data_IF_557046865068
#
_entry.id   IF_557046865068
#
_cell.length_a   1.000
_cell.length_b   1.000
_cell.length_c   1.000
_cell.angle_alpha   90.00
_cell.angle_beta   90.00
_cell.angle_gamma   90.00
#
_symmetry.space_group_name_H-M   'P 1'
#
loop_
_entity.id
_entity.type
_entity.pdbx_description
1 polymer ?
#
# COMPACT_ATOMS: atom_id res chain seq x y z
N UNK A 1 -32.02 2.62 -21.40
CA UNK A 1 -31.78 1.30 -21.48
C UNK A 1 -31.33 0.60 -20.18
N UNK A 2 -31.91 0.76 -19.14
CA UNK A 2 -31.08 -0.38 -17.78
C UNK A 2 -30.47 -1.33 -18.14
N UNK A 3 -28.94 -0.99 -18.43
CA UNK A 3 -28.06 -2.33 -18.55
C UNK A 3 -28.60 -3.30 -17.13
N UNK A 4 -29.78 -4.68 -17.69
CA UNK A 4 -29.55 -5.71 -16.71
C UNK A 4 -28.35 -6.11 -16.66
N UNK A 5 -27.40 -5.86 -15.64
CA UNK A 5 -26.44 -6.56 -15.27
C UNK A 5 -26.74 -7.77 -14.64
N UNK A 6 -25.31 -8.59 -15.35
CA UNK A 6 -25.59 -9.88 -14.71
C UNK A 6 -25.62 -9.98 -13.17
N UNK A 7 -26.37 -11.45 -12.57
CA UNK A 7 -27.01 -10.93 -11.19
C UNK A 7 -25.55 -11.79 -11.02
N UNK A 8 -24.83 -12.19 -11.23
CA UNK A 8 -23.46 -12.62 -10.66
C UNK A 8 -22.34 -11.45 -10.56
N UNK A 9 -22.48 -10.42 -11.72
CA UNK A 9 -21.80 -8.93 -11.78
C UNK A 9 -22.18 -8.17 -10.57
N UNK A 10 -23.11 -8.51 -10.22
CA UNK A 10 -24.21 -7.35 -9.12
C UNK A 10 -23.62 -8.17 -7.62
N UNK A 11 -23.64 -9.14 -7.62
CA UNK A 11 -22.79 -9.77 -6.37
C UNK A 11 -21.15 -9.55 -6.34
N UNK A 12 -20.61 -9.78 -7.46
CA UNK A 12 -19.55 -9.18 -7.33
C UNK A 12 -19.85 -7.73 -6.78
N UNK A 13 -20.04 -6.56 -7.34
CA UNK A 13 -19.64 -5.23 -6.98
C UNK A 13 -20.32 -5.11 -5.56
N UNK A 14 -21.08 -5.88 -4.75
CA UNK A 14 -21.93 -6.05 -3.51
C UNK A 14 -20.59 -6.36 -2.74
N UNK A 15 -19.81 -7.10 -2.87
CA UNK A 15 -19.10 -8.31 -2.03
C UNK A 15 -17.82 -6.93 -2.39
N UNK A 16 -17.15 -6.58 -3.54
CA UNK A 16 -16.14 -5.42 -3.35
C UNK A 16 -16.36 -3.98 -2.49
N UNK A 17 -17.68 -4.07 -2.48
CA UNK A 17 -18.20 -2.61 -1.68
C UNK A 17 -18.66 -3.27 -0.34
N UNK A 18 -19.01 -4.39 0.21
CA UNK A 18 -19.32 -4.89 1.56
C UNK A 18 -18.71 -5.40 1.93
N UNK A 19 -17.46 -6.42 1.44
CA UNK A 19 -16.46 -7.40 1.79
C UNK A 19 -17.20 -8.43 2.10
N UNK A 20 -19.03 -8.72 2.78
CA UNK A 20 -19.55 -10.09 2.94
C UNK A 20 -20.86 -10.15 1.85
N UNK A 21 -20.54 -11.26 1.59
CA UNK A 21 -22.08 -12.02 1.03
C UNK A 21 -23.00 -12.45 1.51
N UNK A 22 -22.65 -13.16 2.50
CA UNK A 22 -23.92 -13.54 3.79
C UNK A 22 -24.48 -12.51 4.39
N UNK A 23 -24.29 -11.16 4.61
CA UNK A 23 -25.10 -10.61 5.59
C UNK A 23 -25.38 -9.60 4.60
N UNK A 24 -27.09 -9.08 5.39
CA UNK A 24 -27.35 -7.62 4.19
C UNK A 24 -26.42 -6.55 4.98
N UNK A 25 -25.77 -6.47 6.12
CA UNK A 25 -25.33 -5.38 6.18
C UNK A 25 -24.12 -5.63 7.48
N UNK A 26 -22.34 -5.85 7.48
CA UNK A 26 -21.80 -6.10 8.07
C UNK A 26 -21.78 -5.76 9.28
N UNK A 27 -22.17 -6.65 10.37
CA UNK A 27 -22.28 -6.03 11.75
C UNK A 27 -20.83 -5.17 12.25
N UNK A 28 -19.89 -5.53 11.71
CA UNK A 28 -18.51 -4.76 12.15
C UNK A 28 -17.75 -4.82 10.70
N UNK A 29 -16.80 -3.21 10.82
CA UNK A 29 -16.13 -3.10 9.06
C UNK A 29 -14.46 -3.81 9.64
N UNK A 30 -14.27 -4.94 10.87
CA UNK A 30 -13.15 -5.51 11.07
C UNK A 30 -12.76 -7.05 10.37
N UNK A 31 -13.36 -6.86 9.07
CA UNK A 31 -12.99 -7.77 8.25
C UNK A 31 -13.41 -7.31 7.09
N UNK A 32 -12.23 -7.58 5.98
CA UNK A 32 -12.23 -7.39 4.72
C UNK A 32 -12.86 -8.27 4.00
N UNK A 33 -13.18 -9.74 4.35
CA UNK A 33 -13.70 -10.61 3.66
C UNK A 33 -13.64 -11.90 4.73
N UNK A 34 -14.32 -13.55 4.71
CA UNK A 34 -13.89 -14.37 4.51
C UNK A 34 -13.93 -15.46 3.21
N UNK A 35 -12.82 -15.68 2.93
CA UNK A 35 -12.80 -16.21 1.63
C UNK A 35 -13.16 -17.91 1.34
N UNK A 36 -13.37 -18.45 3.05
CA UNK A 36 -14.27 -19.88 3.16
C UNK A 36 -16.04 -20.00 2.26
N UNK A 37 -16.27 -18.64 2.71
CA UNK A 37 -17.99 -18.10 2.43
C UNK A 37 -18.02 -17.48 1.17
N UNK A 38 -16.81 -16.57 0.20
CA UNK A 38 -17.31 -15.87 -0.66
C UNK A 38 -17.38 -17.13 -1.64
N UNK A 39 -18.45 -17.11 -2.17
CA UNK A 39 -18.74 -17.71 -3.84
C UNK A 39 -19.07 -17.30 -4.85
N UNK A 40 -19.28 -15.60 -4.79
CA UNK A 40 -19.50 -15.20 -6.23
C UNK A 40 -18.77 -15.15 -7.10
N UNK A 41 -17.00 -15.01 -6.70
CA UNK A 41 -15.84 -14.59 -7.97
C UNK A 41 -15.97 -16.82 -8.26
N UNK A 42 -16.51 -17.90 -7.84
CA UNK A 42 -16.32 -18.96 -8.34
C UNK A 42 -17.92 -19.22 -9.06
N UNK A 43 -18.62 -18.48 -9.11
CA UNK A 43 -20.16 -18.79 -9.43
C UNK A 43 -19.83 -17.46 -10.92
N UNK A 44 -18.76 -16.57 -11.27
CA UNK A 44 -18.80 -16.23 -12.23
C UNK A 44 -17.67 -16.98 -13.25
N UNK A 45 -16.74 -17.56 -12.51
CA UNK A 45 -15.65 -18.55 -13.26
C UNK A 45 -16.83 -19.28 -14.11
N UNK A 46 -17.74 -20.14 -13.23
CA UNK A 46 -18.62 -21.09 -13.49
C UNK A 46 -19.58 -20.45 -15.04
N UNK A 47 -19.62 -19.30 -14.67
CA UNK A 47 -20.69 -18.81 -15.68
C UNK A 47 -19.59 -18.00 -17.19
N UNK A 48 -19.00 -18.13 -17.30
CA UNK A 48 -17.53 -17.60 -17.39
C UNK A 48 -17.71 -15.90 -18.24
N UNK A 49 -17.63 -15.55 -16.88
CA UNK A 49 -17.72 -14.06 -16.70
C UNK A 49 -16.61 -13.23 -16.28
N UNK A 50 -15.32 -14.22 -16.04
CA UNK A 50 -14.29 -13.71 -15.68
C UNK A 50 -13.35 -12.42 -16.33
N UNK A 51 -13.81 -12.64 -17.57
CA UNK A 51 -13.23 -10.65 -18.18
C UNK A 51 -13.67 -9.74 -17.50
N UNK A 52 -15.55 -9.77 -17.66
CA UNK A 52 -16.36 -8.98 -17.41
C UNK A 52 -15.69 -8.84 -15.65
N UNK A 53 -15.62 -9.61 -15.12
CA UNK A 53 -15.30 -9.77 -13.30
C UNK A 53 -14.17 -8.91 -12.80
N UNK A 54 -13.02 -9.20 -14.53
CA UNK A 54 -11.80 -8.20 -14.13
C UNK A 54 -11.93 -6.86 -14.59
N UNK A 55 -12.65 -6.47 -15.51
CA UNK A 55 -13.26 -5.20 -16.25
C UNK A 55 -13.97 -4.52 -14.48
N UNK A 56 -14.77 -5.33 -14.20
CA UNK A 56 -15.50 -5.12 -13.18
C UNK A 56 -14.80 -4.02 -11.91
N UNK A 57 -13.70 -5.40 -11.22
CA UNK A 57 -12.73 -4.69 -10.38
C UNK A 57 -11.84 -3.56 -10.70
N UNK A 58 -11.83 -3.35 -11.77
CA UNK A 58 -10.89 -2.22 -12.76
C UNK A 58 -11.76 -1.13 -12.01
N UNK A 59 -12.69 -1.21 -12.40
CA UNK A 59 -14.05 0.33 -12.38
C UNK A 59 -14.14 0.32 -11.09
N UNK A 60 -14.37 -0.59 -10.28
CA UNK A 60 -14.17 -0.20 -8.84
C UNK A 60 -13.09 0.49 -8.02
N UNK A 61 -11.86 -0.25 -8.69
CA UNK A 61 -10.66 0.75 -8.01
C UNK A 61 -10.79 2.02 -8.71
N UNK A 62 -10.79 2.05 -9.91
CA UNK A 62 -10.92 3.56 -10.46
C UNK A 62 -11.63 4.54 -9.63
N UNK A 63 -13.11 4.26 -9.30
CA UNK A 63 -14.52 4.84 -8.44
C UNK A 63 -13.83 4.89 -7.49
N UNK A 64 -13.37 4.32 -6.73
CA UNK A 64 -13.09 4.00 -5.22
C UNK A 64 -13.85 3.66 -4.55
N UNK A 65 -14.63 2.53 -5.53
CA UNK A 65 -15.95 1.76 -4.74
C UNK A 65 -16.03 0.52 -4.58
N UNK A 66 -15.17 0.42 -3.17
CA UNK A 66 -14.81 -0.73 -2.40
C UNK A 66 -14.55 -0.64 -1.32
N UNK A 67 -14.86 -1.40 -0.29
CA UNK A 67 -14.85 -1.44 1.14
C UNK A 67 -13.32 -1.03 1.99
N UNK A 68 -12.17 -2.35 0.65
CA UNK A 68 -11.05 -2.73 1.77
C UNK A 68 -10.33 -2.81 0.52
N UNK A 69 -9.07 -2.58 0.03
CA UNK A 69 -8.28 -3.39 -0.88
C UNK A 69 -7.66 -4.52 -1.01
N UNK A 70 -7.96 -5.34 0.43
CA UNK A 70 -7.92 -6.59 0.29
C UNK A 70 -9.03 -7.47 -0.94
N UNK A 71 -10.24 -6.73 -0.74
CA UNK A 71 -11.61 -7.34 -1.20
C UNK A 71 -11.28 -7.26 -3.11
N UNK A 72 -10.42 -6.31 -3.53
CA UNK A 72 -10.62 -6.30 -5.13
C UNK A 72 -9.17 -6.68 -5.15
N UNK A 73 -8.07 -7.11 -4.34
CA UNK A 73 -6.97 -8.18 -4.43
C UNK A 73 -7.33 -9.51 -4.39
N UNK A 74 -8.43 -9.66 -3.61
CA UNK A 74 -8.48 -11.34 -3.60
C UNK A 74 -9.59 -11.87 -4.69
N UNK A 75 -10.71 -10.71 -4.94
CA UNK A 75 -10.67 -11.27 -6.24
C UNK A 75 -10.16 -11.58 -7.55
N UNK A 76 -8.97 -10.72 -7.67
CA UNK A 76 -7.85 -11.01 -8.70
C UNK A 76 -7.11 -12.03 -8.72
N UNK A 77 -6.84 -11.93 -7.49
CA UNK A 77 -5.92 -13.17 -7.38
C UNK A 77 -6.45 -14.82 -7.19
N UNK A 78 -7.85 -14.53 -6.75
CA UNK A 78 -8.85 -15.76 -7.41
C UNK A 78 -9.10 -16.60 -8.85
N UNK A 79 -9.14 -15.18 -9.97
CA UNK A 79 -8.92 -15.29 -11.20
C UNK A 79 -7.66 -15.65 -11.88
N UNK A 80 -6.28 -15.24 -10.98
CA UNK A 80 -5.28 -14.87 -11.10
C UNK A 80 -4.76 -16.48 -11.29
N UNK A 81 -5.76 -17.27 -10.74
CA UNK A 81 -5.14 -18.79 -10.59
C UNK A 81 -6.51 -19.63 -11.20
N UNK A 82 -7.06 -19.41 -12.46
CA UNK A 82 -8.17 -19.70 -13.31
C UNK A 82 -7.28 -20.69 -14.23
N UNK A 83 -7.86 -21.59 -14.50
CA UNK A 83 -7.82 -22.64 -15.69
C UNK A 83 -6.75 -21.95 -16.75
N UNK A 84 -7.39 -21.37 -17.25
CA UNK A 84 -7.46 -20.25 -18.69
C UNK A 84 -6.13 -19.86 -18.49
N UNK A 85 -5.11 -19.54 -19.41
CA UNK A 85 -4.23 -18.72 -19.26
C UNK A 85 -3.98 -17.23 -19.74
N UNK A 86 -5.52 -16.91 -20.66
CA UNK A 86 -5.61 -15.65 -20.68
C UNK A 86 -6.19 -15.28 -19.42
N UNK A 87 -6.90 -15.44 -18.87
CA UNK A 87 -7.82 -14.39 -17.64
C UNK A 87 -6.57 -14.74 -16.87
N UNK A 88 -5.44 -15.68 -16.40
CA UNK A 88 -4.27 -15.72 -15.54
C UNK A 88 -3.68 -14.50 -15.69
N UNK A 89 -3.26 -14.18 -16.91
CA UNK A 89 -2.80 -13.16 -17.58
C UNK A 89 -3.29 -11.77 -17.26
N UNK A 90 -4.46 -11.35 -17.77
CA UNK A 90 -5.60 -10.31 -18.04
C UNK A 90 -5.59 -10.58 -16.12
N UNK A 91 -5.89 -11.23 -15.39
CA UNK A 91 -5.89 -10.95 -13.59
C UNK A 91 -4.88 -9.80 -13.43
N UNK A 92 -3.78 -10.82 -13.90
CA UNK A 92 -1.79 -10.37 -13.18
C UNK A 92 -2.03 -9.14 -13.91
N UNK A 93 -2.22 -8.52 -15.17
CA UNK A 93 -2.31 -7.55 -15.61
C UNK A 93 -2.54 -6.13 -15.05
N UNK A 94 -4.31 -6.66 -14.71
CA UNK A 94 -4.99 -5.55 -13.84
C UNK A 94 -4.33 -5.18 -12.39
N UNK A 95 -4.25 -6.41 -11.93
CA UNK A 95 -2.96 -6.22 -10.60
C UNK A 95 -1.76 -5.43 -10.95
N UNK A 96 -1.48 -5.17 -11.38
CA UNK A 96 -0.55 -4.60 -11.83
C UNK A 96 -0.81 -2.82 -11.79
N UNK A 97 -1.68 -3.13 -12.21
CA UNK A 97 -2.52 -1.17 -12.53
C UNK A 97 -2.76 -1.06 -11.05
N UNK A 98 -3.35 -1.57 -10.13
CA UNK A 98 -4.25 -1.70 -9.54
C UNK A 98 -3.78 -1.66 -8.22
N UNK A 99 -2.18 -2.14 -8.28
CA UNK A 99 -0.62 -2.62 -6.91
C UNK A 99 0.07 -1.47 -7.50
N UNK A 100 -0.07 -0.33 -7.13
CA UNK A 100 0.50 1.06 -7.28
C UNK A 100 1.94 1.09 -5.92
N UNK A 101 1.64 0.93 -4.50
CA UNK A 101 1.79 1.07 -3.61
C UNK A 101 2.84 0.16 -2.82
N UNK A 102 3.43 0.61 -2.01
CA UNK A 102 4.20 -0.83 -1.04
C UNK A 102 3.20 -1.81 -0.52
N UNK A 103 2.33 -1.17 0.36
CA UNK A 103 1.25 -1.72 0.70
C UNK A 103 0.32 -2.79 0.26
N UNK A 104 -0.11 -2.43 -1.29
CA UNK A 104 -0.83 -3.12 -2.16
C UNK A 104 0.00 -4.22 -2.93
N UNK A 105 1.04 -4.29 -2.99
CA UNK A 105 1.76 -5.10 -3.53
C UNK A 105 1.98 -6.38 -2.41
N UNK A 106 2.52 -5.84 -1.20
CA UNK A 106 2.64 -6.95 0.00
C UNK A 106 1.16 -7.51 0.32
N UNK A 107 0.18 -7.10 0.10
CA UNK A 107 -0.73 -7.20 0.42
C UNK A 107 -1.95 -8.52 -0.79
N UNK A 108 -1.06 -7.72 -1.88
CA UNK A 108 -1.58 -8.92 -3.52
C UNK A 108 -0.55 -10.08 -3.14
N UNK A 109 0.84 -10.12 -3.07
CA UNK A 109 1.71 -11.13 -2.65
C UNK A 109 1.32 -11.91 -1.27
N UNK A 110 0.29 -11.52 0.10
CA UNK A 110 -0.21 -12.47 0.52
C UNK A 110 -1.16 -12.95 0.09
N UNK A 111 -2.36 -12.66 -0.80
CA UNK A 111 -3.38 -13.23 -0.96
C UNK A 111 -3.01 -14.29 -1.78
N UNK A 112 -2.12 -13.75 -3.06
CA UNK A 112 -1.39 -14.80 -4.00
C UNK A 112 -0.75 -16.09 -3.60
N UNK A 113 -0.13 -15.87 -2.73
CA UNK A 113 0.47 -17.07 -1.85
C UNK A 113 -0.21 -17.97 -1.32
N UNK A 114 -1.51 -17.49 -0.41
CA UNK A 114 -2.81 -17.63 0.72
C UNK A 114 -3.35 -18.90 -0.33
N UNK A 115 -3.97 -18.48 -1.69
CA UNK A 115 -4.60 -19.00 -2.76
C UNK A 115 -3.92 -20.00 -3.74
N UNK A 116 -2.48 -19.99 -3.57
CA UNK A 116 -1.48 -20.81 -4.22
C UNK A 116 -1.63 -22.41 -3.71
N UNK A 117 -2.15 -22.56 -2.20
CA UNK A 117 -1.49 -23.68 -1.53
C UNK A 117 -2.47 -24.61 -2.35
N UNK A 118 -1.84 -26.14 -2.30
CA UNK A 118 -0.94 -26.34 -1.39
C UNK A 118 0.63 -26.40 -2.26
N UNK A 119 0.70 -25.46 -2.97
CA UNK A 119 1.78 -25.14 -4.05
C UNK A 119 2.44 -23.93 -3.32
N UNK A 120 3.85 -23.52 -4.07
CA UNK A 120 4.68 -22.61 -3.79
C UNK A 120 4.06 -21.28 -3.82
N UNK A 121 3.53 -21.17 -4.75
CA UNK A 121 2.77 -19.54 -5.09
C UNK A 121 3.77 -18.52 -5.78
N UNK A 122 5.08 -19.12 -6.47
CA UNK A 122 6.24 -18.03 -7.01
C UNK A 122 6.01 -19.18 -8.44
N UNK A 123 5.17 -18.97 -9.36
CA UNK A 123 5.08 -19.41 -10.40
C UNK A 123 5.83 -18.25 -11.65
N UNK A 124 5.93 -18.07 -12.91
CA UNK A 124 6.49 -17.84 -13.98
C UNK A 124 5.26 -16.39 -14.12
N UNK A 125 4.09 -16.54 -13.52
CA UNK A 125 3.34 -15.23 -13.56
C UNK A 125 3.57 -14.38 -12.93
N UNK A 126 3.55 -14.85 -11.44
CA UNK A 126 3.02 -13.83 -10.10
C UNK A 126 4.57 -13.28 -10.37
N UNK A 127 5.87 -14.16 -10.56
CA UNK A 127 7.46 -13.40 -10.19
C UNK A 127 7.73 -12.58 -11.37
N UNK A 128 6.81 -12.64 -12.68
CA UNK A 128 6.97 -11.60 -13.34
C UNK A 128 6.43 -10.17 -13.28
N UNK A 129 4.59 -10.49 -12.37
CA UNK A 129 4.53 -9.17 -11.87
C UNK A 129 5.42 -8.57 -10.77
N UNK A 130 5.99 -9.26 -9.61
CA UNK A 130 6.47 -8.49 -8.89
C UNK A 130 7.84 -8.27 -9.34
N UNK A 131 8.32 -8.65 -10.19
CA UNK A 131 9.89 -7.88 -11.18
C UNK A 131 9.71 -6.62 -11.82
N UNK A 132 8.52 -6.98 -12.55
CA UNK A 132 7.77 -5.39 -13.10
C UNK A 132 7.14 -4.43 -12.03
N UNK A 133 6.82 -4.82 -11.42
CA UNK A 133 6.38 -3.73 -9.75
C UNK A 133 8.09 -3.02 -9.48
N UNK A 134 8.75 -3.64 -8.71
CA UNK A 134 9.83 -3.16 -8.33
C UNK A 134 10.81 -2.97 -9.81
N UNK A 135 10.82 -3.03 -10.87
CA UNK A 135 12.12 -2.39 -11.48
C UNK A 135 11.17 -1.46 -12.23
N UNK A 136 9.25 -1.17 -12.43
CA UNK A 136 8.94 -0.45 -12.89
C UNK A 136 9.27 0.57 -12.61
N UNK A 137 9.59 1.16 -10.81
CA UNK A 137 9.11 2.45 -10.61
C UNK A 137 10.78 3.00 -10.45
N UNK A 138 10.64 4.53 -10.36
CA UNK A 138 12.35 5.04 -10.55
C UNK A 138 12.79 4.81 -8.79
N UNK A 139 13.92 5.10 -8.51
CA UNK A 139 14.33 4.34 -7.87
C UNK A 139 14.35 5.01 -6.24
N UNK A 140 14.29 6.73 -6.75
CA UNK A 140 13.83 7.32 -5.46
C UNK A 140 12.31 7.30 -5.10
N UNK A 141 11.51 7.57 -5.68
CA UNK A 141 9.86 6.65 -5.33
C UNK A 141 9.81 5.42 -4.88
N UNK A 142 10.63 4.50 -5.32
CA UNK A 142 10.61 3.44 -4.51
C UNK A 142 11.48 3.31 -3.34
N UNK A 143 12.47 4.12 -2.80
CA UNK A 143 12.66 4.13 -1.65
C UNK A 143 12.05 4.69 -1.05
N UNK A 144 11.09 5.90 -1.32
CA UNK A 144 10.01 6.31 -0.59
C UNK A 144 8.98 5.70 0.03
N UNK A 145 8.60 4.45 -1.32
CA UNK A 145 7.38 3.59 -0.96
C UNK A 145 8.01 2.56 0.13
N UNK A 146 8.99 1.86 -0.03
CA UNK A 146 9.34 0.94 1.07
C UNK A 146 9.88 1.27 2.20
N UNK A 147 10.31 2.46 2.11
CA UNK A 147 10.30 2.94 3.63
C UNK A 147 9.32 3.36 4.23
N UNK A 148 8.32 3.99 3.54
CA UNK A 148 6.63 4.19 4.13
C UNK A 148 5.68 2.84 4.64
N UNK A 149 6.15 1.86 3.69
CA UNK A 149 5.52 0.94 4.25
C UNK A 149 6.54 -0.41 4.09
N UNK A 150 7.54 -0.74 5.59
CA UNK A 150 8.49 -2.00 5.92
C UNK A 150 7.87 -3.24 5.55
N UNK A 151 6.46 -3.43 5.91
CA UNK A 151 6.28 -4.90 6.33
C UNK A 151 4.58 -4.60 6.39
N UNK A 152 3.83 -5.67 5.75
CA UNK A 152 2.64 -5.87 5.73
C UNK A 152 2.02 -7.27 5.45
N UNK A 153 0.93 -7.99 6.32
CA UNK A 153 0.73 -9.11 6.34
C UNK A 153 1.76 -9.95 5.79
N UNK A 154 2.59 -9.68 7.30
CA UNK A 154 4.00 -10.34 7.69
C UNK A 154 4.87 -10.78 6.77
N UNK A 155 4.98 -9.88 5.25
CA UNK A 155 5.93 -9.95 4.34
C UNK A 155 6.60 -8.78 3.99
N UNK A 156 7.89 -8.70 3.85
CA UNK A 156 8.77 -7.76 4.01
C UNK A 156 9.21 -7.64 2.38
N UNK A 157 9.65 -6.79 2.10
CA UNK A 157 10.46 -6.33 0.82
C UNK A 157 11.83 -6.93 0.59
N UNK A 158 12.11 -7.50 1.71
CA UNK A 158 13.79 -8.33 1.79
C UNK A 158 13.10 -9.63 1.16
N UNK A 159 11.52 -10.87 1.77
CA UNK A 159 11.10 -11.86 1.68
C UNK A 159 10.95 -11.84 0.19
N UNK A 160 10.09 -10.62 -0.71
CA UNK A 160 9.98 -10.66 -2.10
C UNK A 160 11.07 -10.85 -3.10
N UNK A 161 12.06 -10.00 -2.65
CA UNK A 161 13.01 -9.64 -3.81
C UNK A 161 13.98 -10.99 -3.38
N UNK A 162 13.96 -11.77 -2.64
CA UNK A 162 14.65 -12.69 -2.23
C UNK A 162 13.95 -14.54 -3.13
N UNK A 163 12.59 -14.45 -2.45
CA UNK A 163 11.53 -15.86 -3.19
C UNK A 163 11.78 -15.32 -5.15
N UNK A 164 11.06 -14.03 -5.01
CA UNK A 164 11.44 -13.66 -6.59
C UNK A 164 12.07 -13.87 -7.38
N UNK A 165 13.51 -13.72 -6.47
CA UNK A 165 14.97 -13.86 -7.31
C UNK A 165 15.15 -11.87 -8.23
N UNK A 166 14.47 -11.26 -7.89
CA UNK A 166 14.52 -9.62 -8.43
C UNK A 166 15.79 -9.19 -8.31
N UNK A 167 15.99 -9.11 -9.83
CA UNK A 167 17.18 -8.09 -10.08
C UNK A 167 17.30 -6.93 -10.59
N UNK A 168 17.87 -5.86 -9.80
CA UNK A 168 17.86 -4.37 -10.11
C UNK A 168 18.05 -4.21 -11.97
N UNK A 169 17.36 -3.30 -12.69
CA UNK A 169 17.50 -2.94 -13.62
C UNK A 169 18.82 -1.85 -14.21
N UNK A 170 18.75 -1.26 -13.06
CA UNK A 170 19.98 -0.14 -12.83
C UNK A 170 20.63 -0.46 -11.63
N UNK A 171 21.64 0.52 -11.39
CA UNK A 171 22.68 0.61 -10.43
C UNK A 171 21.55 1.98 -9.04
N UNK A 172 20.90 2.23 -9.35
CA UNK A 172 19.72 3.06 -8.40
C UNK A 172 19.07 1.94 -7.99
N UNK A 173 18.41 1.43 -8.26
CA UNK A 173 17.83 0.44 -7.56
C UNK A 173 18.23 -1.03 -6.95
N UNK A 174 19.91 -1.15 -7.61
CA UNK A 174 20.43 -2.28 -7.32
C UNK A 174 20.96 -1.43 -5.79
N UNK A 175 21.22 0.17 -5.24
CA UNK A 175 21.13 0.48 -4.30
C UNK A 175 19.95 0.35 -3.00
N UNK A 176 18.70 0.77 -3.70
CA UNK A 176 17.44 0.21 -2.89
C UNK A 176 17.17 -1.23 -2.23
N UNK A 177 18.12 -2.12 -3.63
CA UNK A 177 17.63 -3.49 -3.05
C UNK A 177 18.69 -4.57 -2.30
N UNK A 178 19.83 -3.26 -2.75
CA UNK A 178 20.94 -3.98 -1.25
C UNK A 178 20.87 -3.53 -0.12
N UNK A 179 20.04 -2.08 -0.14
CA UNK A 179 19.67 -1.13 1.45
C UNK A 179 18.84 -2.56 2.30
N UNK A 180 17.51 -3.03 1.11
CA UNK A 180 16.33 -3.79 1.95
C UNK A 180 16.66 -5.25 2.08
N UNK A 181 17.81 -5.48 1.70
CA UNK A 181 18.44 -7.15 1.99
C UNK A 181 19.40 -7.28 2.80
N UNK A 182 20.21 -6.12 2.89
CA UNK A 182 21.73 -5.77 3.57
C UNK A 182 22.13 -4.49 4.47
N UNK A 183 21.35 -3.97 4.51
CA UNK A 183 21.13 -2.59 5.38
C UNK A 183 22.25 -1.38 4.60
N UNK A 184 21.28 -0.30 5.12
CA UNK A 184 22.53 0.94 4.74
C UNK A 184 24.08 1.12 4.60
N UNK A 185 25.00 0.48 5.74
CA UNK A 185 25.94 0.51 5.58
C UNK A 185 27.04 -0.33 4.31
N UNK A 186 26.25 -1.59 3.84
CA UNK A 186 26.59 -2.34 2.76
C UNK A 186 26.01 -1.64 1.58
N UNK A 187 24.77 -1.04 1.25
CA UNK A 187 24.55 -0.61 0.10
C UNK A 187 25.36 0.70 -0.26
N UNK A 188 25.87 1.68 0.74
CA UNK A 188 26.66 2.51 0.31
C UNK A 188 28.03 2.25 0.25
N UNK A 189 28.46 1.03 0.59
CA UNK A 189 29.85 0.80 0.43
C UNK A 189 29.87 0.25 -1.32
N UNK A 190 28.84 -0.70 -1.37
CA UNK A 190 28.87 -1.90 -2.44
C UNK A 190 28.08 -1.00 -3.72
N UNK A 191 27.21 -0.20 -3.86
CA UNK A 191 26.81 0.71 -4.69
C UNK A 191 26.91 1.82 -4.83
N UNK A 192 28.28 2.67 -4.34
CA UNK A 192 28.27 3.72 -4.49
C UNK A 192 28.68 4.40 -6.00
N UNK A 193 27.72 5.34 -6.55
CA UNK A 193 27.79 5.57 -8.41
C UNK A 193 27.16 6.91 -8.52
N UNK A 194 27.06 8.14 -9.49
CA UNK A 194 26.12 9.28 -9.60
C UNK A 194 24.92 8.73 -9.97
N UNK A 195 24.59 7.48 -10.31
CA UNK A 195 23.35 7.61 -9.94
C UNK A 195 22.05 6.79 -8.71
N UNK A 196 22.83 6.36 -8.01
CA UNK A 196 22.55 5.51 -6.91
C UNK A 196 23.04 6.77 -5.80
N UNK A 197 23.89 7.64 -5.58
CA UNK A 197 23.91 8.90 -4.36
C UNK A 197 22.77 9.58 -4.09
N UNK A 198 21.86 9.73 -4.79
CA UNK A 198 20.53 10.31 -4.82
C UNK A 198 19.72 9.75 -3.54
N UNK A 199 19.66 8.63 -4.10
CA UNK A 199 18.68 7.22 -3.36
C UNK A 199 19.34 7.28 -2.03
N UNK A 200 20.84 6.53 -2.33
CA UNK A 200 21.64 6.38 -0.82
C UNK A 200 21.41 8.00 0.42
N UNK A 201 21.79 8.97 -0.50
CA UNK A 201 21.57 10.25 0.39
C UNK A 201 19.85 10.41 1.11
N UNK A 202 19.10 9.84 0.41
CA UNK A 202 17.52 9.59 1.16
C UNK A 202 17.57 8.77 1.95
N UNK A 203 17.79 7.70 1.52
CA UNK A 203 18.07 6.49 2.87
C UNK A 203 18.74 6.61 3.74
N UNK A 204 19.70 7.22 3.72
CA UNK A 204 20.62 7.66 5.18
C UNK A 204 19.79 8.75 5.77
N UNK A 205 19.02 9.74 5.36
CA UNK A 205 18.22 10.71 5.90
C UNK A 205 17.13 9.92 6.50
N UNK A 206 16.81 8.95 5.94
CA UNK A 206 15.73 8.39 7.22
C UNK A 206 16.38 7.36 8.06
N UNK A 207 17.42 6.95 7.96
CA UNK A 207 18.20 6.00 8.61
C UNK A 207 18.35 7.32 10.01
N UNK A 208 18.81 8.08 9.65
CA UNK A 208 18.82 9.81 10.85
C UNK A 208 18.09 9.61 11.58
N UNK A 209 17.09 10.16 10.69
CA UNK A 209 15.66 10.08 11.11
C UNK A 209 14.88 8.97 12.09
N UNK A 210 15.13 7.82 11.84
CA UNK A 210 14.76 6.23 12.59
C UNK A 210 15.47 6.11 14.13
N UNK A 211 16.52 6.87 14.21
CA UNK A 211 17.83 6.73 15.37
C UNK A 211 17.36 7.85 15.70
N UNK A 212 16.73 9.48 15.47
CA UNK A 212 17.10 10.48 16.03
C UNK A 212 16.26 10.20 17.18
N UNK A 213 17.09 11.17 18.15
CA UNK A 213 16.53 11.16 19.65
C UNK A 213 15.89 12.81 20.16
N UNK A 214 16.49 13.66 19.07
CA UNK A 214 16.23 15.36 19.07
C UNK A 214 15.26 16.08 18.06
N UNK A 215 14.18 16.11 18.70
CA UNK A 215 12.84 16.72 17.87
C UNK A 215 13.42 17.73 17.09
N UNK A 216 14.06 18.87 17.50
CA UNK A 216 14.63 19.96 16.39
C UNK A 216 15.21 19.14 15.05
N UNK A 217 16.21 18.54 15.73
CA UNK A 217 17.09 17.57 13.79
C UNK A 217 16.04 16.77 13.44
N UNK A 218 15.03 16.38 13.76
CA UNK A 218 13.79 15.14 13.24
C UNK A 218 13.06 16.00 12.72
N UNK A 219 12.90 17.52 13.08
CA UNK A 219 11.98 18.21 12.77
C UNK A 219 12.13 18.72 10.95
N UNK A 220 13.88 19.18 11.00
CA UNK A 220 14.41 19.50 9.69
C UNK A 220 14.74 18.37 9.03
N UNK A 221 15.08 17.30 8.90
CA UNK A 221 15.04 15.79 8.46
C UNK A 221 13.80 15.79 7.94
N UNK A 222 12.69 16.05 8.21
CA UNK A 222 11.45 15.48 8.17
C UNK A 222 10.86 16.82 6.74
N UNK A 223 11.32 18.01 7.10
CA UNK A 223 11.01 19.17 6.48
C UNK A 223 12.01 18.63 4.93
N UNK A 224 12.88 18.74 5.23
CA UNK A 224 13.81 18.47 3.94
C UNK A 224 14.36 17.46 3.02
N UNK A 225 13.34 16.46 3.58
CA UNK A 225 13.34 15.06 2.48
C UNK A 225 11.63 15.11 2.31
N UNK A 226 10.61 15.66 3.10
CA UNK A 226 9.43 15.23 2.83
C UNK A 226 8.99 13.96 3.28
N UNK A 227 9.46 13.88 4.56
CA UNK A 227 9.29 12.17 4.74
C UNK A 227 7.40 12.58 4.92
N UNK A 228 6.86 11.39 5.44
CA UNK A 228 5.43 11.22 5.72
C UNK A 228 5.45 10.56 6.86
N UNK A 229 4.34 10.72 7.26
CA UNK A 229 3.78 9.95 8.37
C UNK A 229 4.55 9.12 9.20
N UNK A 230 4.29 8.01 8.07
CA UNK A 230 4.22 6.35 8.41
C UNK A 230 5.83 6.19 8.53
N UNK A 231 6.61 6.97 7.80
CA UNK A 231 8.39 7.00 7.97
C UNK A 231 8.36 7.59 8.94
N UNK A 232 7.60 8.33 10.07
CA UNK A 232 8.82 8.81 11.43
C UNK A 232 8.02 8.31 12.55
N UNK A 233 9.39 7.70 13.25
CA UNK A 233 8.95 6.71 14.61
C UNK A 233 7.88 7.30 15.40
N UNK A 234 7.24 6.51 15.96
CA UNK A 234 6.38 6.63 17.39
C UNK A 234 6.42 7.32 18.37
N UNK A 235 7.76 7.31 18.55
CA UNK A 235 8.30 7.91 20.09
C UNK A 235 9.07 9.48 19.56
N UNK A 236 9.17 9.97 18.52
CA UNK A 236 9.45 11.38 18.33
C UNK A 236 8.33 12.21 17.76
N UNK A 237 7.14 11.71 16.56
CA UNK A 237 5.72 12.15 16.29
C UNK A 237 5.12 12.91 17.63
N UNK A 238 5.41 12.91 18.88
CA UNK A 238 4.57 13.19 19.58
C UNK A 238 5.18 14.55 20.60
N UNK A 239 6.58 14.86 19.50
CA UNK A 239 7.61 15.99 19.85
C UNK A 239 6.36 17.09 19.00
N UNK A 240 6.57 18.38 19.79
CA UNK A 240 5.70 19.54 19.71
C UNK A 240 6.02 19.73 17.98
N UNK A 241 7.80 19.67 18.27
CA UNK A 241 8.26 20.44 16.26
C UNK A 241 8.24 19.44 15.12
N UNK A 242 8.30 18.37 15.56
CA UNK A 242 7.96 16.86 14.66
C UNK A 242 6.19 17.16 14.21
N UNK A 243 5.33 17.26 15.26
CA UNK A 243 4.10 17.95 14.92
C UNK A 243 3.45 17.96 14.35
N UNK A 244 4.31 19.69 14.29
CA UNK A 244 3.87 20.86 14.13
C UNK A 244 4.26 20.82 11.98
N UNK A 245 5.35 20.19 12.03
CA UNK A 245 6.21 19.93 10.60
C UNK A 245 4.75 19.21 9.90
N UNK A 246 4.18 17.79 10.36
CA UNK A 246 3.47 17.05 9.48
C UNK A 246 1.59 17.09 9.58
N UNK A 247 1.14 17.84 10.79
CA UNK A 247 -0.75 18.20 10.84
C UNK A 247 -0.67 18.41 9.63
N UNK A 248 0.47 19.43 8.85
CA UNK A 248 0.09 19.96 7.50
C UNK A 248 -0.17 19.53 6.48
N UNK A 249 0.60 18.29 6.49
CA UNK A 249 0.46 17.01 5.68
C UNK A 249 0.01 16.10 5.45
N UNK A 250 -0.78 15.61 6.82
CA UNK A 250 -1.93 14.78 6.78
C UNK A 250 -2.70 14.23 6.34
N UNK A 251 -3.16 13.32 5.20
CA UNK A 251 -4.17 12.56 4.95
C UNK A 251 -5.31 12.92 6.12
N UNK A 252 -6.70 13.73 5.63
CA UNK A 252 -7.25 13.70 6.64
C UNK A 252 -7.98 12.71 7.46
N UNK A 253 -8.21 11.44 7.43
CA UNK A 253 -8.57 10.28 7.68
C UNK A 253 -7.20 9.62 8.97
N UNK A 254 -5.97 10.26 8.64
CA UNK A 254 -5.09 9.79 9.50
C UNK A 254 -4.87 11.59 10.39
N UNK A 255 -5.45 12.37 9.97
CA UNK A 255 -5.51 13.37 11.29
C UNK A 255 -6.55 13.06 12.24
N UNK A 256 -7.49 12.63 11.91
CA UNK A 256 -8.82 12.34 12.64
C UNK A 256 -8.41 11.11 13.87
N UNK A 257 -7.57 9.91 13.10
CA UNK A 257 -7.35 9.07 14.44
C UNK A 257 -6.26 9.44 15.03
N UNK A 258 -5.94 10.68 14.80
CA UNK A 258 -4.63 11.00 15.61
C UNK A 258 -5.21 12.13 16.45
N UNK A 259 -5.79 12.78 16.25
CA UNK A 259 -6.63 13.59 17.53
C UNK A 259 -6.61 13.28 18.88
N UNK A 260 -7.11 12.10 19.32
CA UNK A 260 -7.09 11.72 20.75
C UNK A 260 -5.61 11.36 21.25
N UNK A 261 -4.82 11.09 20.09
CA UNK A 261 -3.76 11.16 20.62
C UNK A 261 -2.74 12.72 20.65
N UNK A 262 -2.46 13.23 19.77
CA UNK A 262 -2.21 14.79 20.14
C UNK A 262 -2.71 15.46 21.26
N UNK A 263 -4.32 14.97 22.01
CA UNK A 263 -4.70 15.43 22.96
C UNK A 263 -3.88 15.19 23.84
N UNK A 264 -4.29 13.80 24.14
CA UNK A 264 -3.16 12.99 25.52
C UNK A 264 -2.16 13.42 25.55
N UNK A 265 -1.23 13.58 24.63
CA UNK A 265 0.20 14.33 24.80
C UNK A 265 0.02 15.90 24.91
N UNK A 266 -1.00 16.76 25.29
CA UNK A 266 -1.32 18.19 25.37
C UNK A 266 -0.75 18.84 24.09
N UNK A 267 -0.65 18.03 22.97
CA UNK A 267 -0.43 19.27 22.00
C UNK A 267 -1.58 20.38 21.55
N UNK A 268 -2.82 19.64 21.39
CA UNK A 268 -4.25 19.95 21.28
C UNK A 268 -4.65 21.40 22.46
N UNK A 269 -3.86 21.83 23.24
CA UNK A 269 -3.91 23.27 24.12
C UNK A 269 -5.38 24.41 23.26
N UNK A 270 -5.96 24.96 24.18
CA UNK A 270 -6.65 25.71 23.35
C UNK A 270 -5.64 26.78 22.99
N UNK A 271 -5.62 27.72 21.80
CA UNK A 271 -4.83 28.45 21.23
C UNK A 271 -3.37 28.50 20.92
N UNK A 272 -3.14 27.16 20.95
CA UNK A 272 -1.92 26.53 20.40
C UNK A 272 -1.33 26.31 19.22
N UNK A 273 -0.22 26.45 18.62
CA UNK A 273 -0.25 26.41 17.11
C UNK A 273 -0.50 25.46 16.27
N UNK A 274 -0.66 23.98 17.44
CA UNK A 274 -1.14 22.56 16.70
C UNK A 274 -2.46 22.73 17.01
N UNK A 275 -3.33 23.32 17.75
CA UNK A 275 -4.75 23.35 17.35
C UNK A 275 -5.06 24.44 16.51
N UNK A 276 -4.58 25.50 16.02
CA UNK A 276 -4.46 26.54 14.73
C UNK A 276 -4.47 25.39 13.60
N UNK A 277 -3.40 24.83 13.48
CA UNK A 277 -3.00 23.85 12.20
C UNK A 277 -3.44 22.91 11.99
N UNK A 278 -4.40 22.31 13.24
CA UNK A 278 -5.28 21.33 12.55
C UNK A 278 -6.80 21.59 12.66
N UNK A 279 -7.50 22.91 13.37
CA UNK A 279 -8.27 23.54 12.52
C UNK A 279 -8.57 23.95 11.35
N UNK A 280 -7.44 24.78 10.67
CA UNK A 280 -6.99 25.21 9.50
C UNK A 280 -7.35 24.02 8.47
N UNK A 281 -6.97 22.77 8.95
CA UNK A 281 -6.91 21.60 8.03
C UNK A 281 -8.30 20.98 8.10
N UNK A 282 -9.06 21.31 9.66
CA UNK A 282 -10.86 20.60 9.13
C UNK A 282 -11.47 21.29 8.62
N UNK A 283 -11.16 23.24 8.28
CA UNK A 283 -12.20 24.17 7.76
C UNK A 283 -11.89 24.26 6.79
N UNK A 284 -10.68 23.51 5.91
CA UNK A 284 -10.41 23.68 4.29
C UNK A 284 -11.36 22.81 3.26
N UNK A 285 -11.61 23.18 2.48
CA UNK A 285 -13.00 22.81 1.28
C UNK A 285 -12.05 21.71 0.72
N UNK A 286 -10.65 22.64 0.46
CA UNK A 286 -10.34 21.29 -0.97
C UNK A 286 -9.63 20.00 0.28
N UNK A 287 -9.35 20.11 1.57
CA UNK A 287 -9.02 18.93 2.43
C UNK A 287 -10.09 18.14 2.11
N UNK A 288 -11.13 18.50 2.19
CA UNK A 288 -12.86 17.80 3.38
C UNK A 288 -13.11 16.87 1.30
N UNK A 289 -12.73 17.42 0.14
CA UNK A 289 -12.83 16.90 -0.84
C UNK A 289 -11.85 15.43 -0.97
N UNK A 290 -10.57 15.73 -0.83
CA UNK A 290 -9.62 15.06 -0.42
C UNK A 290 -10.03 13.65 -0.02
N UNK A 291 -11.38 13.47 0.74
CA UNK A 291 -11.39 12.16 1.77
C UNK A 291 -12.36 11.06 0.62
#
# INVERSE_FOLDING_TARGET
MAIVSDSNLLRLRRFLYLGDESQIYPLSVTYPFNPNITQCIQELIDSNLQEEAIAEIKRAYNNEHFLGFETLVYALVVLGHAKDFQIRKLALLAGREICTTAASVLTFTHFYKEASKPSKGWGRGHRRFLIDWYNGKDAKDLAVEVTKVKTRYKWSHKDILCMAHIKAKNEALGAVFKYLVKGLEIAKRECESAEAEPVLSYLKSFYELSHSTDPIQAAGLVEVNEFCFEQIPSKIIKSKEVSLCVIPKLPLQNLLDLLSKFNKVGLLKPNSSHSTAVLERLASEETLADT
#
